data_IF_427337115738
#
_entry.id   IF_427337115738
#
_cell.length_a   1.000
_cell.length_b   1.000
_cell.length_c   1.000
_cell.angle_alpha   90.00
_cell.angle_beta   90.00
_cell.angle_gamma   90.00
#
_symmetry.space_group_name_H-M   'P 1'
#
loop_
_entity.id
_entity.type
_entity.pdbx_description
1 polymer ?
#
# COMPACT_ATOMS: atom_id res chain seq x y z
N UNK A 1 -13.73 -21.99 -3.57
CA UNK A 1 -14.88 -20.77 -4.01
C UNK A 1 -13.67 -19.47 -3.89
N UNK A 2 -12.63 -19.59 -2.62
CA UNK A 2 -11.73 -18.22 -2.66
C UNK A 2 -10.86 -17.75 -3.48
N UNK A 3 -10.18 -18.90 -4.36
CA UNK A 3 -9.19 -18.46 -5.21
C UNK A 3 -9.51 -18.23 -6.68
N UNK A 4 -11.29 -18.56 -7.22
CA UNK A 4 -12.06 -18.15 -8.26
C UNK A 4 -12.23 -16.33 -8.25
N UNK A 5 -12.41 -16.01 -7.12
CA UNK A 5 -12.77 -14.66 -6.69
C UNK A 5 -11.12 -13.53 -6.76
N UNK A 6 -10.80 -14.11 -5.91
CA UNK A 6 -8.84 -13.07 -6.66
C UNK A 6 -8.67 -13.02 -7.92
N UNK A 7 -8.85 -14.45 -9.19
CA UNK A 7 -8.52 -14.06 -10.72
C UNK A 7 -9.78 -13.15 -11.11
N UNK A 8 -10.61 -12.98 -11.00
CA UNK A 8 -12.03 -12.09 -11.29
C UNK A 8 -11.88 -10.54 -10.87
N UNK A 9 -10.97 -10.56 -9.51
CA UNK A 9 -11.11 -8.99 -9.22
C UNK A 9 -9.81 -8.61 -10.34
N UNK A 10 -8.79 -9.25 -10.55
CA UNK A 10 -7.44 -8.71 -11.25
C UNK A 10 -7.70 -8.62 -12.73
N UNK A 11 -9.12 -9.42 -13.28
CA UNK A 11 -9.12 -9.59 -14.80
C UNK A 11 -10.43 -7.87 -15.35
N UNK A 12 -10.98 -8.06 -14.17
CA UNK A 12 -12.05 -6.37 -13.95
C UNK A 12 -11.15 -5.59 -13.93
N UNK A 13 -10.27 -4.91 -12.92
CA UNK A 13 -9.02 -3.77 -13.18
C UNK A 13 -8.59 -3.67 -14.69
N UNK A 14 -8.47 -4.37 -15.82
CA UNK A 14 -7.98 -4.50 -16.75
C UNK A 14 -9.24 -3.89 -17.85
N UNK A 15 -10.23 -3.61 -17.54
CA UNK A 15 -11.27 -3.23 -18.69
C UNK A 15 -11.66 -2.05 -18.74
N UNK A 16 -11.02 -1.16 -18.01
CA UNK A 16 -11.15 0.14 -17.63
C UNK A 16 -10.47 1.16 -18.13
N UNK A 17 -9.12 1.20 -18.74
CA UNK A 17 -7.96 2.17 -19.46
C UNK A 17 -7.85 1.79 -20.38
N UNK A 18 -7.77 3.11 -21.45
CA UNK A 18 -6.78 2.84 -23.05
C UNK A 18 -5.14 2.71 -22.74
N UNK A 19 -5.00 2.75 -22.02
CA UNK A 19 -3.44 2.37 -21.16
C UNK A 19 -2.65 0.84 -20.76
N UNK A 20 -2.12 0.55 -22.13
CA UNK A 20 -1.47 -0.81 -22.10
C UNK A 20 -0.93 -0.96 -20.47
N UNK A 21 -1.78 -0.75 -19.76
CA UNK A 21 -0.74 -1.58 -18.42
C UNK A 21 -0.58 -3.02 -18.43
N UNK A 22 0.69 -2.93 -18.68
CA UNK A 22 1.21 -4.76 -18.80
C UNK A 22 1.29 -5.18 -17.36
N UNK A 23 0.38 -6.28 -17.12
CA UNK A 23 0.55 -6.85 -15.81
C UNK A 23 1.83 -7.69 -15.98
N UNK A 24 2.85 -7.81 -15.89
CA UNK A 24 3.69 -8.46 -15.27
C UNK A 24 3.82 -9.90 -14.35
N UNK A 25 4.18 -11.13 -14.60
CA UNK A 25 3.88 -12.01 -13.22
C UNK A 25 4.09 -11.66 -12.25
N UNK A 26 5.40 -10.91 -11.91
CA UNK A 26 5.96 -10.48 -10.54
C UNK A 26 4.59 -9.48 -9.99
N UNK A 27 4.19 -8.59 -10.51
CA UNK A 27 2.86 -7.73 -9.68
C UNK A 27 2.09 -8.66 -9.87
N UNK A 28 1.79 -9.81 -10.41
CA UNK A 28 0.72 -10.39 -9.75
C UNK A 28 1.10 -11.42 -8.53
N UNK A 29 1.77 -11.62 -8.19
CA UNK A 29 2.68 -12.60 -7.33
C UNK A 29 2.31 -11.33 -6.35
N UNK A 30 2.55 -10.22 -6.49
CA UNK A 30 2.63 -8.73 -5.44
C UNK A 30 1.12 -8.95 -5.19
N UNK A 31 0.16 -8.69 -5.73
CA UNK A 31 -1.08 -8.70 -5.73
C UNK A 31 -2.08 -9.62 -4.96
N UNK A 32 -1.28 -10.79 -5.02
CA UNK A 32 -1.86 -12.31 -4.40
C UNK A 32 -1.50 -12.54 -3.27
N UNK A 33 -0.25 -11.71 -2.70
CA UNK A 33 -0.18 -11.78 -1.55
C UNK A 33 -1.46 -10.83 -0.48
N UNK A 34 -1.46 -9.73 -1.32
CA UNK A 34 -2.65 -9.25 -0.14
C UNK A 34 -3.71 -9.76 0.36
N UNK A 35 -4.12 -9.44 1.04
CA UNK A 35 -5.74 -10.27 1.85
C UNK A 35 -6.70 -9.71 1.09
N UNK A 36 -7.77 -10.43 0.41
CA UNK A 36 -8.79 -10.75 0.39
C UNK A 36 -9.99 -9.34 0.12
N UNK A 37 -10.13 -8.96 1.34
CA UNK A 37 -10.92 -7.72 2.10
C UNK A 37 -10.04 -6.18 1.46
N UNK A 38 -8.59 -6.39 1.22
CA UNK A 38 -7.80 -5.03 0.84
C UNK A 38 -7.97 -5.20 -0.69
N UNK A 39 -7.94 -6.40 -1.45
CA UNK A 39 -8.05 -6.61 -3.03
C UNK A 39 -9.34 -6.21 -2.91
N UNK A 40 -10.43 -6.48 -2.34
CA UNK A 40 -12.24 -6.31 -2.86
C UNK A 40 -12.37 -4.77 -2.49
N UNK A 41 -11.42 -4.06 -1.37
CA UNK A 41 -11.53 -2.31 -1.24
C UNK A 41 -11.38 -1.61 -2.32
N UNK A 42 -9.66 -2.02 -2.38
CA UNK A 42 -9.12 -1.45 -3.59
C UNK A 42 -9.78 -1.28 -4.82
N UNK A 43 -10.72 -2.54 -5.49
CA UNK A 43 -11.40 -2.89 -6.04
C UNK A 43 -12.18 -1.66 -6.10
N UNK A 44 -13.49 -1.65 -5.40
CA UNK A 44 -14.28 -0.82 -4.84
C UNK A 44 -14.06 0.60 -5.10
N UNK A 45 -12.68 1.40 -4.90
CA UNK A 45 -12.42 3.02 -4.81
C UNK A 45 -11.80 2.64 -6.19
N UNK A 46 -11.77 2.11 -7.11
CA UNK A 46 -11.41 1.85 -8.61
C UNK A 46 -10.28 2.66 -9.00
N UNK A 47 -9.19 1.60 -8.06
CA UNK A 47 -7.81 1.54 -7.88
C UNK A 47 -6.89 1.12 -9.19
N UNK A 48 -6.39 1.92 -10.02
CA UNK A 48 -5.83 1.77 -11.10
C UNK A 48 -4.42 0.98 -10.84
N UNK A 49 -3.79 -0.14 -11.09
CA UNK A 49 -2.59 0.19 -10.99
C UNK A 49 -1.57 -0.20 -12.42
N UNK A 50 -0.85 0.53 -12.44
CA UNK A 50 -0.15 0.88 -13.56
C UNK A 50 1.54 0.31 -13.51
N UNK A 51 2.02 -0.43 -14.56
CA UNK A 51 4.18 -0.55 -14.27
C UNK A 51 4.14 0.36 -15.73
N UNK A 52 5.31 1.16 -15.19
CA UNK A 52 5.75 1.72 -16.15
C UNK A 52 7.82 1.79 -16.42
N UNK A 53 8.07 2.19 -17.53
CA UNK A 53 9.73 2.56 -17.47
C UNK A 53 10.49 3.40 -17.06
N UNK A 54 9.13 4.32 -16.91
CA UNK A 54 10.19 5.76 -15.84
C UNK A 54 9.31 6.29 -15.27
N UNK A 55 9.48 6.34 -13.67
CA UNK A 55 8.11 7.28 -13.11
C UNK A 55 8.25 8.67 -13.95
N UNK A 56 6.57 9.26 -13.71
CA UNK A 56 6.94 10.36 -14.67
C UNK A 56 7.58 11.69 -13.83
N UNK A 57 8.27 11.85 -12.79
CA UNK A 57 8.25 12.54 -12.00
C UNK A 57 10.15 12.23 -11.76
N UNK A 58 11.18 12.73 -12.30
CA UNK A 58 12.29 12.84 -12.27
C UNK A 58 13.27 13.93 -11.23
N UNK A 59 12.81 13.60 -10.14
CA UNK A 59 13.61 14.60 -9.49
C UNK A 59 14.60 13.82 -8.95
N UNK A 60 16.30 14.76 -8.83
CA UNK A 60 17.16 13.93 -8.21
C UNK A 60 17.59 13.35 -7.17
N UNK A 61 16.40 13.83 -6.41
CA UNK A 61 16.48 13.28 -5.12
C UNK A 61 15.49 11.86 -5.13
N UNK A 62 15.11 11.26 -6.39
CA UNK A 62 14.11 10.50 -6.12
C UNK A 62 14.58 9.31 -7.07
N UNK A 63 16.17 9.38 -7.42
CA UNK A 63 16.39 8.05 -7.82
C UNK A 63 16.40 6.72 -7.59
N UNK A 64 15.88 7.04 -6.12
CA UNK A 64 15.51 5.30 -5.44
C UNK A 64 14.33 4.99 -5.17
N UNK A 65 13.15 5.95 -6.24
CA UNK A 65 12.09 5.60 -5.99
C UNK A 65 11.44 4.62 -6.66
N UNK A 66 10.58 3.28 -6.42
CA UNK A 66 10.13 2.35 -6.96
C UNK A 66 9.21 2.44 -7.70
N UNK A 67 8.01 3.28 -6.77
CA UNK A 67 6.45 3.22 -7.08
C UNK A 67 6.05 4.86 -6.70
N UNK A 68 4.90 5.06 -6.93
CA UNK A 68 4.16 5.95 -5.94
C UNK A 68 2.80 5.89 -6.06
N UNK A 69 1.93 6.35 -4.79
CA UNK A 69 0.28 5.93 -4.90
C UNK A 69 -0.37 7.42 -4.47
N UNK A 70 -1.20 7.98 -5.42
CA UNK A 70 -2.08 9.17 -5.52
C UNK A 70 -3.53 8.54 -5.73
N UNK A 71 -3.92 9.54 -4.45
CA UNK A 71 -5.41 9.28 -4.37
C UNK A 71 -6.18 10.62 -4.73
N UNK A 72 -7.21 10.24 -5.81
CA UNK A 72 -8.16 11.34 -6.04
C UNK A 72 -9.28 11.61 -5.11
N UNK A 73 -9.19 12.86 -4.63
CA UNK A 73 -10.23 13.34 -3.62
C UNK A 73 -10.85 14.37 -4.20
N UNK A 74 -12.15 14.35 -4.06
CA UNK A 74 -13.50 14.85 -4.47
C UNK A 74 -14.29 15.17 -2.92
N UNK A 75 -14.59 16.66 -2.77
CA UNK A 75 -15.62 16.54 -1.70
C UNK A 75 -15.12 15.78 -0.42
N UNK A 76 -13.89 15.39 -0.17
CA UNK A 76 -13.55 15.03 1.06
C UNK A 76 -13.49 13.62 1.11
N UNK A 77 -13.84 12.82 0.10
CA UNK A 77 -14.33 11.51 -0.46
C UNK A 77 -12.97 10.65 -1.57
N UNK A 78 -12.59 9.56 -1.15
CA UNK A 78 -11.56 9.19 -2.39
C UNK A 78 -12.57 8.63 -3.32
N UNK A 79 -11.92 9.66 -4.86
CA UNK A 79 -12.89 8.68 -6.13
C UNK A 79 -12.07 7.66 -6.75
N UNK A 80 -10.82 7.49 -6.65
CA UNK A 80 -10.11 6.75 -7.19
C UNK A 80 -8.39 6.36 -6.54
N UNK A 81 -8.11 5.63 -7.07
CA UNK A 81 -6.22 4.69 -6.57
C UNK A 81 -5.49 4.84 -7.53
N UNK A 82 -4.53 5.70 -7.81
CA UNK A 82 -3.53 5.64 -8.83
C UNK A 82 -2.35 5.15 -8.26
N UNK A 83 -2.04 3.70 -8.72
CA UNK A 83 -0.55 2.78 -7.93
C UNK A 83 -0.01 3.06 -9.43
N UNK A 84 1.51 3.23 -8.79
CA UNK A 84 2.43 3.36 -10.39
C UNK A 84 3.29 2.96 -9.84
N UNK A 85 4.26 1.71 -10.07
CA UNK A 85 5.03 0.88 -10.09
C UNK A 85 6.22 1.08 -11.17
N UNK A 86 7.57 1.17 -11.03
CA UNK A 86 8.66 1.33 -12.17
C UNK A 86 8.78 -0.35 -12.61
N UNK A 87 9.04 -0.63 -13.96
CA UNK A 87 9.31 -1.91 -14.30
C UNK A 87 10.49 -2.55 -13.90
N UNK A 88 10.27 -4.08 -13.16
CA UNK A 88 11.67 -4.58 -12.58
C UNK A 88 11.25 -4.27 -11.05
N UNK A 89 10.77 -3.01 -10.45
CA UNK A 89 10.25 -3.01 -9.29
C UNK A 89 8.89 -3.34 -8.54
N UNK A 90 8.32 -4.39 -9.17
CA UNK A 90 7.05 -4.58 -8.63
C UNK A 90 7.35 -5.01 -7.40
N UNK A 91 8.17 -5.92 -6.30
CA UNK A 91 8.05 -5.49 -4.88
C UNK A 91 7.53 -4.76 -4.44
N UNK A 92 7.88 -3.31 -4.94
CA UNK A 92 7.38 -2.05 -4.25
C UNK A 92 6.04 -2.09 -4.27
N UNK A 93 4.65 -3.05 -4.85
CA UNK A 93 3.51 -3.20 -4.88
C UNK A 93 2.90 -2.86 -3.51
N UNK A 94 3.42 -3.95 -2.65
CA UNK A 94 2.89 -3.96 -0.88
C UNK A 94 2.97 -2.57 -0.44
N UNK A 95 3.93 -1.78 -0.47
CA UNK A 95 4.60 -0.61 0.01
C UNK A 95 3.38 0.70 -0.67
N UNK A 96 3.41 0.41 -1.59
CA UNK A 96 2.04 1.46 -2.31
C UNK A 96 1.07 1.27 -2.17
N UNK A 97 0.36 -0.36 -1.56
CA UNK A 97 -0.87 -0.83 -0.82
C UNK A 97 -0.99 -0.05 0.09
N UNK A 98 0.24 -0.35 1.14
CA UNK A 98 0.23 0.45 2.51
C UNK A 98 -0.07 2.00 2.25
N UNK A 99 1.16 2.97 1.34
CA UNK A 99 -0.14 4.20 1.32
C UNK A 99 -1.64 4.41 0.73
N UNK A 100 -1.77 3.54 0.17
CA UNK A 100 -3.43 3.70 -0.37
C UNK A 100 -4.31 3.23 1.16
N UNK A 101 -4.05 2.77 1.78
CA UNK A 101 -4.42 2.27 3.27
C UNK A 101 -3.91 3.12 4.51
N UNK A 102 -3.17 4.09 4.22
CA UNK A 102 -2.93 4.91 4.76
C UNK A 102 -3.69 6.19 5.31
N UNK A 103 -4.17 6.66 3.48
CA UNK A 103 -4.83 7.53 3.32
C UNK A 103 -6.16 7.23 2.72
N UNK A 104 -6.85 6.17 3.62
CA UNK A 104 -7.91 5.75 2.98
C UNK A 104 -9.17 6.55 3.57
N UNK A 105 -10.01 7.27 3.02
CA UNK A 105 -11.05 8.48 3.46
C UNK A 105 -12.24 8.00 3.52
N UNK A 106 -12.07 6.87 3.03
CA UNK A 106 -13.90 6.18 3.89
C UNK A 106 -14.30 6.06 5.08
N UNK A 107 -13.36 5.37 6.05
CA UNK A 107 -13.66 5.46 6.98
C UNK A 107 -13.33 7.10 7.89
N UNK A 108 -13.80 7.61 9.00
CA UNK A 108 -13.72 9.00 9.58
C UNK A 108 -12.15 8.94 10.25
N UNK A 109 -11.24 7.83 9.76
CA UNK A 109 -9.54 8.05 9.92
C UNK A 109 -8.72 7.61 8.96
N UNK A 110 -8.52 8.60 9.06
CA UNK A 110 -6.68 8.31 8.09
C UNK A 110 -6.08 7.43 9.11
N UNK A 111 -5.43 6.09 8.53
CA UNK A 111 -4.82 5.56 9.94
C UNK A 111 -3.90 5.40 9.99
N UNK A 112 -2.44 6.28 9.39
CA UNK A 112 -1.37 6.69 9.59
C UNK A 112 -1.66 8.17 10.58
N UNK A 113 -2.64 8.89 9.69
CA UNK A 113 -2.67 10.25 10.68
C UNK A 113 -3.79 9.72 11.87
N UNK A 114 -4.15 9.02 12.06
CA UNK A 114 -5.31 8.50 13.17
C UNK A 114 -4.51 9.04 14.58
N UNK A 115 -5.36 9.51 15.50
CA UNK A 115 -4.42 10.34 17.20
C UNK A 115 -4.30 8.70 17.04
N UNK A 116 -4.90 7.49 17.54
CA UNK A 116 -4.05 6.44 18.11
C UNK A 116 -2.72 5.74 17.91
N UNK A 117 -2.59 6.15 15.73
CA UNK A 117 -1.38 5.50 15.61
C UNK A 117 0.01 6.58 15.72
N UNK A 118 -0.53 7.82 16.00
CA UNK A 118 0.79 8.47 16.51
C UNK A 118 1.84 8.05 17.84
N UNK A 119 1.15 7.50 19.07
CA UNK A 119 1.72 7.38 19.88
C UNK A 119 2.74 6.27 19.71
N UNK A 120 1.90 4.85 18.94
CA UNK A 120 2.70 3.67 18.62
C UNK A 120 3.74 4.35 18.11
N UNK A 121 3.48 4.60 16.38
CA UNK A 121 4.62 5.48 15.98
C UNK A 121 5.79 6.04 16.60
N UNK A 122 5.48 6.48 17.77
CA UNK A 122 6.74 7.56 18.16
C UNK A 122 7.39 6.37 19.32
N UNK A 123 6.61 5.15 19.98
CA UNK A 123 7.47 4.24 20.56
C UNK A 123 8.02 3.66 19.86
N UNK A 124 7.91 3.14 18.62
CA UNK A 124 8.14 2.35 17.74
C UNK A 124 8.92 2.19 16.50
N UNK A 125 9.09 3.82 15.87
CA UNK A 125 9.64 4.01 14.50
C UNK A 125 11.06 3.90 14.85
N UNK A 126 12.19 3.12 15.98
CA UNK A 126 13.23 2.99 15.92
C UNK A 126 13.66 1.11 16.07
N UNK A 127 12.20 0.89 16.43
CA UNK A 127 12.92 -0.14 16.72
C UNK A 127 13.11 -1.62 15.80
N UNK A 128 13.41 -0.76 14.54
CA UNK A 128 13.36 -1.87 13.64
C UNK A 128 14.27 -1.19 12.36
N UNK A 129 15.14 -2.16 12.31
CA UNK A 129 16.24 -1.21 11.20
C UNK A 129 15.62 -1.35 9.83
N UNK A 130 14.68 -2.29 9.54
CA UNK A 130 13.78 -2.38 8.19
C UNK A 130 13.14 -1.42 8.18
N UNK A 131 12.71 -0.77 9.17
CA UNK A 131 11.42 0.49 9.17
C UNK A 131 12.45 1.81 9.36
N UNK A 132 13.67 2.19 9.78
CA UNK A 132 14.28 3.12 9.64
C UNK A 132 14.61 3.84 7.94
N UNK A 133 14.57 5.11 7.87
CA UNK A 133 15.04 5.72 6.74
C UNK A 133 13.70 6.96 6.73
N UNK A 134 12.69 6.85 6.00
CA UNK A 134 11.81 7.49 5.98
C UNK A 134 10.82 7.58 7.01
N UNK A 135 10.88 6.41 6.96
CA UNK A 135 9.55 6.08 8.20
C UNK A 135 9.86 6.74 10.31
N UNK A 136 11.36 7.32 9.95
CA UNK A 136 11.46 8.26 11.34
C UNK A 136 10.96 9.08 11.02
N UNK A 137 10.87 9.93 10.12
CA UNK A 137 10.20 11.27 9.94
C UNK A 137 9.11 11.46 9.37
N UNK A 138 8.53 10.36 8.95
CA UNK A 138 7.38 10.41 7.73
C UNK A 138 6.42 9.36 8.24
N UNK A 139 5.21 9.33 9.39
CA UNK A 139 4.47 8.62 9.76
C UNK A 139 3.68 7.71 8.92
N UNK A 140 3.46 8.51 7.36
CA UNK A 140 2.74 7.60 6.20
C UNK A 140 3.75 6.59 5.68
N UNK A 141 4.92 6.78 5.59
CA UNK A 141 6.13 5.98 4.99
C UNK A 141 6.47 4.99 5.94
N UNK A 142 6.15 4.95 7.55
CA UNK A 142 6.18 4.46 8.06
C UNK A 142 5.12 2.90 8.46
N UNK A 143 4.12 4.40 8.11
CA UNK A 143 2.68 2.73 8.09
C UNK A 143 2.76 2.00 7.11
N UNK A 144 3.23 2.75 5.53
CA UNK A 144 3.28 2.08 4.23
C UNK A 144 4.72 0.73 4.21
N UNK A 145 5.67 1.31 5.11
CA UNK A 145 6.66 0.50 4.74
C UNK A 145 6.23 -0.94 6.14
N UNK A 146 5.60 -0.27 7.20
CA UNK A 146 5.23 -1.54 8.06
C UNK A 146 3.89 -2.64 7.66
N UNK A 147 2.90 -1.48 6.85
CA UNK A 147 2.31 -2.54 6.19
C UNK A 147 3.23 -4.19 5.14
N UNK A 148 3.90 -3.43 4.33
CA UNK A 148 4.92 -4.43 3.77
C UNK A 148 5.66 -5.92 4.65
N UNK A 149 5.87 -5.37 5.56
CA UNK A 149 6.73 -5.98 6.22
C UNK A 149 5.42 -6.63 7.24
N UNK A 150 4.28 -6.38 7.68
CA UNK A 150 3.23 -7.04 7.82
C UNK A 150 2.67 -8.33 6.84
N UNK A 151 2.85 -8.18 5.61
CA UNK A 151 1.99 -8.46 4.80
C UNK A 151 3.75 -9.73 4.69
N UNK A 152 5.34 -9.84 4.28
CA UNK A 152 5.87 -10.16 3.63
C UNK A 152 7.27 -10.91 4.74
N UNK A 153 7.01 -9.94 6.19
CA UNK A 153 7.76 -10.67 7.01
C UNK A 153 7.11 -10.54 8.24
N UNK A 154 5.45 -10.68 8.55
CA UNK A 154 4.99 -10.93 9.81
C UNK A 154 5.77 -11.05 11.31
N UNK A 155 6.24 -11.56 11.45
CA UNK A 155 7.19 -12.42 12.69
C UNK A 155 8.17 -11.28 12.60
N UNK A 156 9.09 -10.45 11.78
CA UNK A 156 9.70 -9.84 11.99
C UNK A 156 9.38 -8.29 13.13
N UNK A 157 7.89 -8.14 11.87
CA UNK A 157 7.02 -6.65 12.55
C UNK A 157 6.93 -7.09 14.00
N UNK A 158 5.67 -8.23 13.96
CA UNK A 158 5.14 -8.46 15.76
C UNK A 158 6.51 -8.31 16.61
N UNK A 159 7.35 -8.77 16.15
CA UNK A 159 8.92 -8.88 17.56
C UNK A 159 9.42 -7.52 17.57
N UNK A 160 9.98 -7.11 16.51
CA UNK A 160 10.05 -5.67 16.54
C UNK A 160 8.98 -4.67 17.36
N UNK A 161 8.05 -4.61 16.42
CA UNK A 161 7.66 -3.38 16.36
C UNK A 161 5.55 -4.27 16.90
N UNK A 162 5.17 -5.05 18.08
CA UNK A 162 3.89 -5.52 18.32
C UNK A 162 3.03 -4.39 18.45
N UNK A 163 3.08 -3.31 18.55
CA UNK A 163 1.91 -1.99 18.52
C UNK A 163 1.77 -2.05 17.69
N UNK A 164 2.61 -1.52 16.71
CA UNK A 164 2.35 -1.10 14.79
C UNK A 164 1.72 -2.84 14.14
N UNK A 165 1.93 -4.02 14.55
CA UNK A 165 1.34 -4.98 14.19
C UNK A 165 0.08 -5.26 14.55
N UNK A 166 -0.31 -5.32 16.22
CA UNK A 166 -1.95 -5.14 16.48
C UNK A 166 -2.53 -3.93 16.05
N UNK A 167 -1.64 -2.75 15.24
CA UNK A 167 -2.76 -1.45 15.00
C UNK A 167 -2.90 -2.32 13.64
N UNK A 168 -2.36 -2.69 12.83
CA UNK A 168 -2.67 -2.87 11.27
C UNK A 168 -3.36 -3.82 11.22
N UNK A 169 -3.38 -4.84 12.24
CA UNK A 169 -4.41 -6.21 11.89
C UNK A 169 -5.34 -5.92 12.72
N UNK A 170 -5.78 -4.71 13.19
CA UNK A 170 -6.99 -3.82 13.52
C UNK A 170 -7.43 -3.19 12.46
N UNK A 171 -6.92 -2.33 11.52
CA UNK A 171 -6.90 -1.86 10.26
C UNK A 171 -7.87 -2.73 9.22
N UNK A 172 -6.58 -3.99 8.93
CA UNK A 172 -7.11 -5.45 7.92
C UNK A 172 -8.50 -5.52 8.44
N UNK A 173 -9.11 -5.49 9.60
CA UNK A 173 -10.53 -6.01 10.20
C UNK A 173 -11.85 -5.14 9.77
N UNK A 174 -11.13 -3.81 9.70
CA UNK A 174 -12.59 -3.10 8.94
C UNK A 174 -11.96 -2.62 7.61
N UNK A 175 -11.28 -3.15 6.76
CA UNK A 175 -10.82 -2.99 5.17
C UNK A 175 -11.40 -4.26 4.86
#
# INVERSE_FOLDING_TARGET
>A
MKRLISLIGVCILLICTPCKAEITPQLMMEWGRQPSNVQWNLYNQRTNIQVVDQLPWTSPNLADTYGYTTLNVQNGYVQSVDIVIKRGCEFALTHEVGHALSDYAHIPYWWATNPAFQPIWQAEKYNCALLVGQGETDIREYFAEAYNLYINYPLILKKCCPMTYNYITVVLSYT
#
